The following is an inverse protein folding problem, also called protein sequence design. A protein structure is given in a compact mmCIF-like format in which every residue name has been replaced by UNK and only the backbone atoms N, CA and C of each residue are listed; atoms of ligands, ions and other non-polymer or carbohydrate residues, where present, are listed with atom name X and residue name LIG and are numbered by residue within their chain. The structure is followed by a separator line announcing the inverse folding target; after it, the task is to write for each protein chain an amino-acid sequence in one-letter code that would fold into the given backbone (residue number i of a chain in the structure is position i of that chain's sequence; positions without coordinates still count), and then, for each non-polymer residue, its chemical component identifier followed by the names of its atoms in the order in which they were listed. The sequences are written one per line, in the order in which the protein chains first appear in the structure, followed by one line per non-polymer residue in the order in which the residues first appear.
data_IF_747656840607
#
_entry.id   IF_747656840607
#
_cell.length_a   1.000
_cell.length_b   1.000
_cell.length_c   1.000
_cell.angle_alpha   90.00
_cell.angle_beta   90.00
_cell.angle_gamma   90.00
#
_symmetry.space_group_name_H-M   'P 1'
#
loop_
_entity.id
_entity.type
_entity.pdbx_description
1 polymer ?
#
# COMPACT_ATOMS: atom_id res chain seq x y z
N UNK A 1 27.60 -15.92 27.26
CA UNK A 1 26.44 -16.42 26.11
C UNK A 1 25.30 -15.57 26.71
N UNK A 2 25.23 -13.96 25.87
CA UNK A 2 24.51 -13.46 25.68
C UNK A 2 23.72 -13.69 24.81
N UNK A 3 22.54 -14.03 25.12
CA UNK A 3 21.11 -14.90 23.89
C UNK A 3 20.97 -12.50 22.98
N UNK A 4 21.15 -12.50 22.09
CA UNK A 4 20.80 -11.49 21.55
C UNK A 4 19.77 -11.39 20.98
N UNK A 5 18.74 -10.54 21.83
CA UNK A 5 17.17 -10.93 21.66
C UNK A 5 16.98 -9.75 20.35
N UNK A 6 16.59 -11.12 19.25
CA UNK A 6 16.51 -10.20 17.41
C UNK A 6 15.00 -8.83 18.18
N UNK A 7 15.59 -7.64 17.94
CA UNK A 7 14.71 -6.81 18.17
C UNK A 7 13.70 -7.15 17.10
N UNK A 8 12.25 -7.12 17.12
CA UNK A 8 11.06 -7.51 16.89
C UNK A 8 10.88 -8.57 16.03
N UNK A 9 9.71 -9.25 16.96
CA UNK A 9 8.65 -10.28 16.02
C UNK A 9 7.80 -9.09 14.73
N UNK A 10 7.10 -10.38 14.16
CA UNK A 10 6.46 -9.90 12.91
C UNK A 10 5.28 -8.93 13.52
N UNK A 11 4.98 -9.33 14.45
CA UNK A 11 3.99 -8.52 15.25
C UNK A 11 4.51 -7.02 15.88
N UNK A 12 5.84 -7.16 16.45
CA UNK A 12 6.42 -5.31 16.38
C UNK A 12 6.67 -4.88 15.47
N UNK A 13 6.55 -5.13 14.42
CA UNK A 13 7.01 -4.77 12.95
C UNK A 13 5.84 -4.45 12.25
N UNK A 14 4.40 -5.53 12.99
CA UNK A 14 2.93 -5.06 12.37
C UNK A 14 2.95 -3.58 13.23
N UNK A 15 2.92 -3.47 14.20
CA UNK A 15 2.73 -2.24 15.54
C UNK A 15 3.77 -1.04 15.33
N UNK A 16 5.05 -1.41 14.63
CA UNK A 16 5.65 0.10 13.68
C UNK A 16 5.25 0.33 13.15
N UNK A 17 4.75 -0.79 12.06
CA UNK A 17 3.76 0.25 10.64
C UNK A 17 3.10 0.96 11.21
N UNK A 18 1.41 0.51 12.16
CA UNK A 18 0.45 1.06 12.44
C UNK A 18 0.50 2.68 13.06
N UNK A 19 1.75 2.09 14.33
CA UNK A 19 2.01 3.60 14.97
C UNK A 19 2.08 4.69 14.25
N UNK A 20 3.34 4.25 12.90
CA UNK A 20 3.86 5.47 11.80
C UNK A 20 2.33 5.91 11.47
N UNK A 21 2.03 4.68 10.51
CA UNK A 21 0.45 5.58 10.11
C UNK A 21 -0.30 6.45 10.95
N UNK A 22 -1.42 5.78 12.23
CA UNK A 22 -1.87 6.25 13.09
C UNK A 22 -1.09 7.30 13.75
N UNK A 23 -0.09 7.30 14.11
CA UNK A 23 -0.06 8.23 15.03
C UNK A 23 1.12 9.29 14.83
N UNK A 24 2.44 9.19 13.75
CA UNK A 24 3.23 9.80 13.43
C UNK A 24 2.79 10.61 12.00
N UNK A 25 1.86 9.79 11.22
CA UNK A 25 1.15 10.72 10.23
C UNK A 25 -0.33 11.22 10.51
N UNK A 26 -0.78 11.17 11.26
CA UNK A 26 -1.51 11.57 12.16
C UNK A 26 -2.89 11.84 11.40
N UNK A 27 -2.97 10.26 11.24
CA UNK A 27 -4.35 9.64 10.58
C UNK A 27 -5.15 9.23 11.08
N UNK A 28 -4.88 9.05 12.61
CA UNK A 28 -5.87 9.26 13.61
C UNK A 28 -6.99 10.22 13.95
N UNK A 29 -5.63 11.36 13.57
CA UNK A 29 -6.81 12.92 13.93
C UNK A 29 -7.50 13.07 12.58
N UNK A 30 -7.86 12.38 11.59
CA UNK A 30 -8.57 12.36 10.45
C UNK A 30 -9.86 11.53 10.24
N UNK A 31 -10.36 10.69 11.75
CA UNK A 31 -11.13 10.02 11.84
C UNK A 31 -11.52 10.85 12.98
N UNK A 32 -13.05 11.06 12.84
CA UNK A 32 -13.99 11.53 14.54
C UNK A 32 -13.63 10.19 15.75
N UNK A 33 -13.47 10.44 16.81
CA UNK A 33 -12.85 9.69 17.47
C UNK A 33 -14.20 8.48 17.83
N UNK A 34 -15.45 9.23 17.69
CA UNK A 34 -16.64 8.09 17.50
C UNK A 34 -16.73 6.89 16.71
N UNK A 35 -15.74 6.82 15.56
CA UNK A 35 -15.54 6.19 14.22
C UNK A 35 -14.98 5.28 14.58
N UNK A 36 -15.11 4.07 14.80
CA UNK A 36 -13.94 2.74 15.07
C UNK A 36 -14.38 2.10 13.97
N UNK A 37 -15.09 2.33 13.20
CA UNK A 37 -15.41 1.56 11.69
C UNK A 37 -14.48 2.15 11.23
N UNK A 38 -13.94 3.33 10.91
CA UNK A 38 -13.22 3.86 9.97
C UNK A 38 -11.93 3.05 10.30
N UNK A 39 -11.23 3.27 11.69
CA UNK A 39 -9.84 2.26 11.71
C UNK A 39 -10.19 1.19 11.75
N UNK A 40 -11.16 0.52 11.35
CA UNK A 40 -10.86 -1.53 11.29
C UNK A 40 -11.03 -1.11 9.23
N UNK A 41 -11.81 -0.24 9.05
CA UNK A 41 -11.36 -0.22 7.36
C UNK A 41 -10.55 0.17 6.88
N UNK A 42 -9.70 1.17 7.67
CA UNK A 42 -8.03 1.56 7.55
C UNK A 42 -7.23 0.66 7.46
N UNK A 43 -7.48 -0.25 8.67
CA UNK A 43 -6.57 -1.38 9.00
C UNK A 43 -6.73 -2.23 8.03
N UNK A 44 -7.96 -2.60 7.64
CA UNK A 44 -8.13 -3.86 6.30
C UNK A 44 -7.40 -3.25 5.07
N UNK A 45 -7.65 -2.31 5.06
CA UNK A 45 -6.86 -1.84 3.89
C UNK A 45 -5.15 -2.44 3.45
N UNK A 46 -4.52 -1.43 4.70
CA UNK A 46 -3.26 -2.01 4.96
C UNK A 46 -2.92 -3.81 5.34
N UNK A 47 -4.44 -4.44 5.70
CA UNK A 47 -3.90 -5.65 5.20
C UNK A 47 -3.27 -6.28 4.10
N UNK A 48 -4.06 -5.61 3.06
CA UNK A 48 -4.07 -6.38 1.85
C UNK A 48 -3.10 -5.81 1.50
N UNK A 49 -1.97 -5.20 1.46
CA UNK A 49 -0.67 -4.91 1.48
C UNK A 49 0.20 -6.25 2.30
N UNK A 50 0.21 -6.87 3.32
CA UNK A 50 0.52 -7.75 3.84
C UNK A 50 0.11 -8.93 3.24
N UNK A 51 -0.69 -9.03 3.06
CA UNK A 51 -1.56 -10.51 2.71
C UNK A 51 -0.96 -11.28 0.99
N UNK A 52 -0.66 -9.49 0.16
CA UNK A 52 -0.22 -9.82 -0.98
C UNK A 52 1.11 -9.79 -1.23
N UNK A 53 2.03 -9.90 -0.01
CA UNK A 53 3.51 -10.38 0.23
C UNK A 53 4.40 -8.51 0.82
N UNK A 54 4.05 -7.53 0.80
CA UNK A 54 4.50 -6.54 1.19
C UNK A 54 5.13 -7.15 3.28
N UNK A 55 6.27 -6.50 2.93
CA UNK A 55 7.30 -6.62 4.01
C UNK A 55 6.82 -5.59 5.31
N UNK A 56 6.46 -6.56 6.26
CA UNK A 56 5.92 -5.52 7.80
C UNK A 56 6.99 -4.58 8.42
N UNK A 57 7.52 -3.63 9.05
CA UNK A 57 7.62 -2.35 9.83
C UNK A 57 9.02 -1.42 9.04
N UNK A 58 8.43 -1.60 7.47
CA UNK A 58 8.73 -0.91 6.68
C UNK A 58 7.84 -0.53 5.93
N UNK A 59 6.55 -0.28 6.06
CA UNK A 59 5.30 0.13 4.99
C UNK A 59 5.23 1.49 5.81
N UNK A 60 5.38 1.96 7.15
CA UNK A 60 4.27 2.77 7.74
C UNK A 60 4.60 4.20 7.32
N UNK A 61 5.80 4.53 6.60
CA UNK A 61 6.35 5.73 6.20
C UNK A 61 5.39 5.88 4.78
N UNK A 62 5.67 4.41 3.79
CA UNK A 62 5.12 4.88 2.21
C UNK A 62 3.29 4.96 2.88
N UNK A 63 2.63 3.98 3.47
CA UNK A 63 1.18 4.14 3.91
C UNK A 63 0.91 5.73 4.73
N UNK A 64 1.84 6.33 5.35
CA UNK A 64 1.25 7.32 6.15
C UNK A 64 1.07 8.58 4.74
N UNK A 65 2.39 8.38 3.60
CA UNK A 65 2.43 9.34 3.13
C UNK A 65 1.18 9.63 2.32
N UNK A 66 0.59 8.46 1.77
CA UNK A 66 -0.42 7.96 1.00
C UNK A 66 -1.62 7.55 1.28
N UNK A 67 -2.29 8.49 2.13
CA UNK A 67 -2.81 8.76 3.50
C UNK A 67 -4.49 8.79 3.06
N UNK A 68 -4.40 9.53 0.90
CA UNK A 68 -5.57 9.08 0.48
C UNK A 68 -6.33 7.56 -0.09
N UNK A 69 -5.35 7.08 -0.71
CA UNK A 69 -5.78 5.21 -0.37
C UNK A 69 -6.28 4.89 0.70
N UNK A 70 -6.13 4.74 2.01
CA UNK A 70 -6.60 4.05 2.98
C UNK A 70 -7.45 5.04 3.21
N UNK A 71 -8.08 5.95 2.95
CA UNK A 71 -8.80 6.68 2.96
C UNK A 71 -10.48 6.67 2.11
N UNK A 72 -9.97 6.85 0.96
CA UNK A 72 -10.87 6.92 -0.50
C UNK A 72 -10.75 6.02 -1.07
N UNK A 73 -9.63 4.92 -1.33
CA UNK A 73 -9.94 3.64 -2.07
C UNK A 73 -10.93 2.58 -1.85
N UNK A 74 -11.11 1.71 -2.13
CA UNK A 74 -11.89 0.61 -1.74
C UNK A 74 -11.01 -0.63 -1.58
N UNK A 75 -11.32 -1.26 -0.77
CA UNK A 75 -10.39 -2.60 -0.61
C UNK A 75 -9.83 -3.69 -1.29
N UNK A 76 -11.63 -3.94 -2.62
CA UNK A 76 -11.00 -4.39 -3.31
C UNK A 76 -10.03 -4.06 -4.69
N UNK A 77 -10.52 -2.16 -4.63
CA UNK A 77 -9.76 -1.81 -5.68
C UNK A 77 -8.05 -1.69 -5.83
N UNK A 78 -7.97 -1.54 -4.48
CA UNK A 78 -6.45 -2.10 -3.99
C UNK A 78 -6.05 -3.23 -4.09
N UNK A 79 -6.49 -4.55 -4.01
CA UNK A 79 -6.18 -5.44 -4.11
C UNK A 79 -6.34 -6.02 -5.32
N UNK A 80 -7.32 -5.29 -6.32
CA UNK A 80 -7.25 -5.52 -8.31
C UNK A 80 -6.07 -4.84 -8.32
N UNK A 81 -5.59 -4.22 -8.14
CA UNK A 81 -4.22 -3.14 -8.68
C UNK A 81 -3.04 -3.96 -8.20
N UNK A 82 -2.85 -4.49 -7.04
CA UNK A 82 -1.64 -5.19 -6.44
C UNK A 82 -1.23 -6.38 -7.42
N UNK A 83 -2.89 -7.24 -7.46
CA UNK A 83 -2.55 -8.39 -8.08
C UNK A 83 -2.66 -8.12 -9.42
N UNK A 84 -2.76 -7.68 -10.36
CA UNK A 84 -2.44 -6.80 -11.50
C UNK A 84 -0.60 -6.70 -11.48
N UNK A 85 0.11 -5.65 -10.92
CA UNK A 85 1.33 -5.83 -11.38
C UNK A 85 2.19 -7.07 -10.65
N UNK A 86 1.71 -8.43 -10.15
CA UNK A 86 1.54 -9.77 -9.56
C UNK A 86 1.95 -10.63 -10.85
N UNK A 87 0.18 -10.19 -11.20
CA UNK A 87 -0.06 -10.93 -12.79
C UNK A 87 1.37 -10.73 -13.93
N UNK A 88 1.87 -9.09 -14.23
CA UNK A 88 2.49 -8.68 -14.70
C UNK A 88 4.13 -9.65 -14.82
N UNK A 89 4.34 -10.26 -13.58
CA UNK A 89 5.52 -10.77 -12.94
C UNK A 89 6.31 -9.82 -11.77
N UNK A 90 5.96 -8.76 -11.49
CA UNK A 90 6.34 -8.59 -10.60
C UNK A 90 6.49 -9.02 -8.82
N UNK A 91 7.25 -9.13 -8.37
CA UNK A 91 7.52 -9.83 -6.94
C UNK A 91 6.57 -9.18 -6.14
N UNK A 92 6.10 -10.65 -5.69
CA UNK A 92 5.00 -10.11 -4.45
C UNK A 92 5.14 -8.30 -3.75
N UNK A 93 6.29 -8.81 -2.93
CA UNK A 93 6.83 -7.92 -1.58
C UNK A 93 7.11 -6.72 -2.50
N UNK A 94 7.40 -6.26 -3.98
CA UNK A 94 8.00 -5.03 -4.39
C UNK A 94 6.78 -4.27 -4.68
N UNK A 95 5.74 -5.21 -4.93
CA UNK A 95 4.26 -4.57 -5.55
C UNK A 95 3.99 -3.39 -4.50
N UNK A 96 3.45 -3.79 -3.17
CA UNK A 96 3.51 -3.06 -2.00
C UNK A 96 3.74 -1.32 -2.43
N UNK A 97 5.49 -1.62 -1.94
CA UNK A 97 6.46 -0.53 -1.93
C UNK A 97 6.23 0.06 -3.18
N UNK A 98 6.32 -0.38 -4.45
CA UNK A 98 6.24 0.04 -6.09
C UNK A 98 4.72 1.20 -5.94
N UNK A 99 3.90 0.49 -5.79
CA UNK A 99 2.41 1.50 -5.64
C UNK A 99 2.70 2.70 -5.10
N UNK A 100 2.91 2.33 -3.55
CA UNK A 100 3.03 3.64 -2.52
C UNK A 100 4.12 4.46 -2.93
N UNK A 101 5.04 4.39 -3.94
CA UNK A 101 6.15 5.40 -3.77
C UNK A 101 5.66 5.40 -5.48
N UNK A 102 4.53 5.28 -6.22
CA UNK A 102 3.84 6.07 -7.79
C UNK A 102 2.31 5.76 -7.61
N UNK A 103 1.84 6.34 -6.12
CA UNK A 103 0.73 6.52 -6.07
C UNK A 103 -0.89 6.74 -7.35
N UNK A 104 -0.24 7.33 -8.21
CA UNK A 104 -0.87 8.09 -9.00
C UNK A 104 -1.02 6.72 -10.38
N UNK A 105 -0.04 5.70 -9.97
CA UNK A 105 -0.57 4.30 -10.73
C UNK A 105 -2.08 3.28 -10.51
N UNK A 106 -2.27 4.31 -9.71
CA UNK A 106 -3.58 3.86 -8.89
C UNK A 106 -5.05 4.26 -9.77
N UNK A 107 -4.71 5.62 -10.31
CA UNK A 107 -5.73 6.25 -11.16
C UNK A 107 -6.17 5.69 -12.71
N UNK A 108 -4.98 5.00 -13.16
CA UNK A 108 -5.03 3.59 -14.19
C UNK A 108 -6.14 2.96 -14.23
N UNK A 109 -6.98 2.75 -15.11
CA UNK A 109 -7.79 2.18 -15.24
C UNK A 109 -7.00 0.43 -16.11
N UNK A 110 -7.08 -0.52 -14.75
CA UNK A 110 -6.20 -1.54 -15.01
C UNK A 110 -6.90 -2.75 -15.43
N UNK A 111 -8.28 -2.67 -15.72
CA UNK A 111 -8.88 -3.59 -16.30
C UNK A 111 -9.06 -3.85 -17.28
N UNK A 112 -8.52 -2.41 -18.28
CA UNK A 112 -8.43 -2.09 -19.55
C UNK A 112 -6.90 -2.10 -20.08
N UNK A 113 -5.96 -2.71 -19.66
CA UNK A 113 -4.72 -1.94 -19.74
C UNK A 113 -4.61 -1.88 -20.89
N UNK A 114 -5.02 -2.47 -22.05
CA UNK A 114 -4.47 -2.53 -23.39
C UNK A 114 -5.34 -0.70 -23.53
N UNK A 115 -5.97 -0.36 -22.99
CA UNK A 115 -6.69 1.17 -23.26
C UNK A 115 -5.44 1.83 -22.65
N UNK A 116 -5.21 1.97 -21.21
CA UNK A 116 -4.76 2.82 -19.88
C UNK A 116 -3.12 2.73 -20.38
N UNK A 117 -2.57 1.61 -21.15
CA UNK A 117 -0.84 1.49 -21.34
C UNK A 117 -0.46 2.55 -22.11
N UNK A 118 -0.81 3.22 -23.37
CA UNK A 118 -0.66 4.50 -23.90
C UNK A 118 -0.28 5.81 -22.91
N UNK A 119 -1.40 5.71 -22.17
CA UNK A 119 -1.49 6.65 -21.20
C UNK A 119 -0.15 6.75 -20.02
N UNK A 120 -0.11 5.81 -19.38
CA UNK A 120 0.45 5.13 -18.47
C UNK A 120 2.15 5.19 -19.22
N UNK A 121 2.72 4.46 -20.19
CA UNK A 121 3.77 5.01 -20.79
C UNK A 121 4.17 6.37 -21.14
N UNK A 122 3.19 7.53 -22.02
CA UNK A 122 3.43 8.60 -21.96
C UNK A 122 3.93 9.19 -20.35
N UNK A 123 3.32 8.99 -19.30
CA UNK A 123 3.75 9.38 -18.07
C UNK A 123 4.92 8.86 -16.80
N UNK A 124 5.22 7.62 -17.42
CA UNK A 124 6.62 7.30 -16.90
C UNK A 124 7.93 7.95 -18.01
N UNK A 125 7.59 8.12 -18.84
CA UNK A 125 8.47 8.51 -20.38
C UNK A 125 8.77 7.49 -21.26
N UNK A 126 8.30 6.16 -21.21
CA UNK A 126 8.66 5.28 -22.50
C UNK A 126 7.57 5.51 -23.90
N UNK A 127 8.35 4.54 -24.68
CA UNK A 127 7.95 5.29 -25.67
C UNK A 127 6.43 4.40 -25.83
N UNK A 128 5.62 4.90 -26.88
CA UNK A 128 4.68 3.55 -27.13
C UNK A 128 5.08 2.70 -28.04
N UNK A 129 5.01 1.18 -27.32
CA UNK A 129 5.25 0.34 -28.63
C UNK A 129 4.69 0.07 -29.56
N UNK A 130 5.35 -0.22 -30.81
CA UNK A 130 4.63 0.09 -32.30
C UNK A 130 4.38 -1.15 -32.54
#
# INVERSE_FOLDING_TARGET
MTVDVEPGGEIDRLLQDLRTVFVDFSLAESVPEDNVDVFLQICRKIRVFYDLGSSRGTMGELMGMNRRIFLELDEEAIAQKLKFFIKLGMEAEKVGPFILGCPDILDFDLENPIIAMPEYLKRVGLPKMK
#
